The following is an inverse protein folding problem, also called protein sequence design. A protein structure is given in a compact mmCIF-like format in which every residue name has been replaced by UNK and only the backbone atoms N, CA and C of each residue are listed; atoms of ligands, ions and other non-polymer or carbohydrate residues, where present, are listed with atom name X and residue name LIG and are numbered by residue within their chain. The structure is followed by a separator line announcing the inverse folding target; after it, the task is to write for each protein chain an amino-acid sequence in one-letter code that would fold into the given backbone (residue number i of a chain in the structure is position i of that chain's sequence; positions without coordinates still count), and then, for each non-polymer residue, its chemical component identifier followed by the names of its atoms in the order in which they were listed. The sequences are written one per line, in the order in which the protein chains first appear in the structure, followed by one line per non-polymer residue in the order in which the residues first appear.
data_IF_808079555115
#
_entry.id   IF_808079555115
#
_cell.length_a   1.000
_cell.length_b   1.000
_cell.length_c   1.000
_cell.angle_alpha   90.00
_cell.angle_beta   90.00
_cell.angle_gamma   90.00
#
_symmetry.space_group_name_H-M   'P 1'
#
loop_
_entity.id
_entity.type
_entity.pdbx_description
1 polymer ?
#
# COMPACT_ATOMS: atom_id res chain seq x y z
N UNK A 1 3.70 -15.89 5.80
CA UNK A 1 3.30 -15.40 4.25
C UNK A 1 2.91 -13.48 4.95
N UNK A 2 1.98 -13.88 5.38
CA UNK A 2 1.53 -12.72 5.63
C UNK A 2 2.14 -11.33 6.46
N UNK A 3 2.41 -12.01 7.95
CA UNK A 3 3.58 -10.79 8.52
C UNK A 3 4.44 -10.23 7.22
N UNK A 4 5.05 -10.90 6.37
CA UNK A 4 6.49 -10.21 5.11
C UNK A 4 5.63 -9.30 4.38
N UNK A 5 4.42 -9.88 3.72
CA UNK A 5 3.57 -8.96 3.38
C UNK A 5 3.33 -7.70 4.39
N UNK A 6 2.56 -7.78 5.46
CA UNK A 6 2.35 -6.70 6.16
C UNK A 6 4.15 -5.73 6.09
N UNK A 7 5.38 -6.23 6.98
CA UNK A 7 6.02 -5.76 6.94
C UNK A 7 6.54 -4.74 5.99
N UNK A 8 6.23 -4.93 4.34
CA UNK A 8 7.14 -5.34 3.25
C UNK A 8 6.26 -3.78 2.76
N UNK A 9 4.82 -4.02 2.97
CA UNK A 9 4.19 -2.76 2.67
C UNK A 9 4.01 -1.96 3.67
N UNK A 10 4.23 -1.95 5.04
CA UNK A 10 4.67 -0.94 6.32
C UNK A 10 6.09 -0.28 5.62
N UNK A 11 6.96 -1.08 5.57
CA UNK A 11 8.46 -0.48 4.47
C UNK A 11 7.92 0.88 3.56
N UNK A 12 7.01 0.49 2.62
CA UNK A 12 6.54 1.20 1.60
C UNK A 12 5.50 2.58 2.08
N UNK A 13 4.59 2.44 2.89
CA UNK A 13 3.95 3.37 3.40
C UNK A 13 4.48 4.53 4.46
N UNK A 14 5.52 3.89 4.76
CA UNK A 14 6.54 4.70 5.75
C UNK A 14 7.69 5.49 4.98
N UNK A 15 7.23 5.51 3.53
CA UNK A 15 8.00 6.38 2.36
C UNK A 15 7.45 7.29 2.57
N UNK A 16 5.97 7.74 2.67
CA UNK A 16 5.35 8.54 2.35
C UNK A 16 4.54 9.33 1.03
N UNK A 17 5.02 8.42 0.11
CA UNK A 17 4.53 8.80 -1.12
C UNK A 17 3.35 9.08 -1.79
N UNK A 18 2.40 8.18 -0.79
CA UNK A 18 1.24 7.76 -1.03
C UNK A 18 0.00 9.17 -0.19
N UNK A 19 -1.18 9.66 -0.71
CA UNK A 19 -2.13 10.25 0.06
C UNK A 19 -2.52 9.82 1.25
N UNK A 20 -2.87 10.66 2.03
CA UNK A 20 -3.13 10.28 3.47
C UNK A 20 -4.64 8.61 2.85
N UNK A 21 -5.63 8.74 2.19
CA UNK A 21 -6.56 7.90 1.68
C UNK A 21 -6.12 6.60 1.10
N UNK A 22 -5.09 6.63 0.31
CA UNK A 22 -4.61 5.59 -0.46
C UNK A 22 -3.76 4.88 0.39
N UNK A 23 -3.13 5.55 1.58
CA UNK A 23 -2.39 4.88 2.90
C UNK A 23 -3.09 4.18 3.42
N UNK A 24 -4.18 4.63 3.84
CA UNK A 24 -5.55 4.46 4.69
C UNK A 24 -5.91 2.65 3.96
N UNK A 25 -6.15 3.15 2.64
CA UNK A 25 -6.82 1.91 1.92
C UNK A 25 -5.89 0.81 1.87
N UNK A 26 -4.92 1.02 1.89
CA UNK A 26 -3.61 -0.47 1.88
C UNK A 26 -3.56 -0.78 3.37
N UNK A 27 -3.32 0.15 4.46
CA UNK A 27 -3.84 -0.60 5.60
C UNK A 27 -4.60 -1.65 5.68
N UNK A 28 -6.19 -0.82 5.51
CA UNK A 28 -7.05 -1.89 5.22
C UNK A 28 -7.30 -3.26 4.30
N UNK A 29 -6.80 -3.14 3.69
CA UNK A 29 -5.99 -4.26 2.59
C UNK A 29 -5.20 -5.29 3.19
N UNK A 30 -4.51 -5.08 3.80
CA UNK A 30 -3.30 -6.03 4.88
C UNK A 30 -3.92 -6.04 6.12
N UNK A 31 -5.35 -5.66 6.42
CA UNK A 31 -6.11 -6.53 7.29
C UNK A 31 -7.51 -6.91 7.09
N UNK A 32 -7.50 -7.13 5.42
CA UNK A 32 -8.78 -8.02 5.08
C UNK A 32 -7.95 -9.30 4.30
N UNK A 33 -6.41 -9.18 4.29
CA UNK A 33 -5.99 -10.51 3.22
C UNK A 33 -5.90 -11.87 4.47
N UNK A 34 -5.89 -12.71 2.62
CA UNK A 34 -6.07 -14.03 4.06
C UNK A 34 -4.44 -14.35 4.17
N UNK A 35 -4.12 -15.56 4.20
CA UNK A 35 -3.01 -16.00 4.77
C UNK A 35 -1.70 -15.62 3.27
N UNK A 36 -2.41 -15.62 2.93
CA UNK A 36 -1.32 -15.28 1.20
C UNK A 36 -1.49 -14.24 0.23
N UNK A 37 -2.18 -13.54 1.13
CA UNK A 37 -2.39 -12.16 0.55
C UNK A 37 -3.13 -11.77 -0.40
N UNK A 38 -4.35 -12.97 -0.21
CA UNK A 38 -5.41 -12.35 -1.13
C UNK A 38 -6.85 -11.37 -0.62
N UNK A 39 -7.14 -11.19 -1.12
CA UNK A 39 -8.84 -10.29 -1.05
C UNK A 39 -9.19 -10.37 -2.36
N UNK A 40 -10.91 -11.05 -2.12
CA UNK A 40 -11.55 -10.62 -2.79
C UNK A 40 -12.51 -9.44 -3.44
N UNK A 41 -12.20 -9.30 -4.82
CA UNK A 41 -12.61 -7.59 -5.41
C UNK A 41 -13.75 -7.54 -4.67
N UNK A 42 -14.86 -7.97 -5.05
CA UNK A 42 -16.04 -7.54 -4.31
C UNK A 42 -16.35 -7.32 -3.01
N UNK A 43 -15.25 -8.04 -2.15
CA UNK A 43 -14.94 -7.26 -0.43
C UNK A 43 -14.47 -6.13 -1.10
N UNK A 44 -13.33 -5.48 -1.83
CA UNK A 44 -12.76 -4.48 -1.24
C UNK A 44 -13.70 -3.02 -2.02
N UNK A 45 -14.30 -3.39 -3.09
CA UNK A 45 -15.29 -2.73 -3.46
C UNK A 45 -16.41 -2.30 -2.21
N UNK A 46 -17.14 -3.19 -1.72
CA UNK A 46 -18.42 -3.15 -0.79
C UNK A 46 -17.75 -2.45 0.99
N UNK A 47 -16.33 -2.68 0.80
CA UNK A 47 -15.47 -1.93 2.47
C UNK A 47 -14.31 -0.93 2.07
N UNK A 48 -14.09 -0.64 1.02
CA UNK A 48 -13.08 0.45 0.92
C UNK A 48 -13.46 1.55 -0.19
N UNK A 49 -14.63 1.21 -1.16
CA UNK A 49 -15.12 2.32 -2.53
C UNK A 49 -16.48 2.11 -2.12
N UNK A 50 -17.33 2.27 -1.00
CA UNK A 50 -18.58 1.54 -0.90
C UNK A 50 -19.20 3.13 -0.70
N UNK A 51 -18.51 4.38 -0.73
CA UNK A 51 -18.97 5.37 -0.95
C UNK A 51 -19.25 6.44 -2.45
N UNK A 52 -17.90 5.59 -3.07
CA UNK A 52 -17.45 6.12 -4.49
C UNK A 52 -18.27 5.73 -5.67
N UNK A 53 -18.46 6.92 -6.55
CA UNK A 53 -19.90 7.13 -7.04
C UNK A 53 -19.60 6.29 -8.47
N UNK A 54 -18.69 5.90 -8.78
CA UNK A 54 -17.97 4.34 -9.76
C UNK A 54 -16.66 3.80 -8.78
N UNK A 55 -17.12 2.89 -7.88
CA UNK A 55 -16.14 1.63 -7.23
C UNK A 55 -14.98 1.16 -8.00
N UNK A 56 -15.38 0.78 -8.83
CA UNK A 56 -14.56 -0.39 -10.00
C UNK A 56 -13.48 0.77 -10.67
N UNK A 57 -13.91 2.05 -11.24
CA UNK A 57 -12.94 2.93 -11.71
C UNK A 57 -11.94 3.55 -10.24
N UNK A 58 -12.57 3.96 -9.16
CA UNK A 58 -11.82 4.06 -7.78
C UNK A 58 -10.69 3.06 -7.54
N UNK A 59 -11.19 1.71 -8.03
CA UNK A 59 -10.57 0.79 -7.37
C UNK A 59 -9.63 0.55 -8.25
N UNK A 60 -9.52 0.81 -9.53
CA UNK A 60 -8.38 1.05 -10.76
C UNK A 60 -7.25 1.69 -10.57
N UNK A 61 -7.98 3.24 -10.04
CA UNK A 61 -7.29 4.42 -10.17
C UNK A 61 -6.49 4.49 -9.01
N UNK A 62 -7.22 3.33 -7.86
CA UNK A 62 -5.88 3.66 -6.15
C UNK A 62 -4.69 2.36 -6.67
N UNK A 63 -5.28 1.28 -7.28
CA UNK A 63 -4.47 0.21 -7.74
C UNK A 63 -3.02 0.97 -8.55
N UNK A 64 -3.65 1.96 -9.16
CA UNK A 64 -2.27 2.44 -10.33
C UNK A 64 -1.42 3.25 -9.44
N UNK A 65 -2.80 3.95 -8.98
CA UNK A 65 -1.60 5.49 -7.67
C UNK A 65 -0.41 4.54 -6.84
N UNK A 66 -0.90 3.54 -6.35
CA UNK A 66 0.14 2.68 -5.23
C UNK A 66 1.29 1.83 -6.02
N UNK A 67 1.26 1.36 -7.28
CA UNK A 67 1.99 0.87 -8.37
C UNK A 67 2.76 2.21 -8.85
N UNK A 68 2.03 3.90 -9.22
CA UNK A 68 3.33 4.72 -9.78
C UNK A 68 3.91 5.35 -8.68
N UNK A 69 3.52 4.70 -7.37
CA UNK A 69 4.46 4.96 -6.04
C UNK A 69 5.44 4.77 -5.92
N UNK A 70 5.27 3.39 -6.13
CA UNK A 70 6.86 2.22 -5.50
C UNK A 70 7.36 2.12 -6.86
N UNK A 71 6.79 2.52 -8.08
CA UNK A 71 8.00 2.78 -9.39
C UNK A 71 8.91 4.08 -9.00
N UNK A 72 8.26 5.22 -8.52
CA UNK A 72 8.58 6.27 -8.11
C UNK A 72 10.51 5.85 -6.81
N UNK A 73 9.66 5.57 -6.11
CA UNK A 73 10.81 5.16 -4.93
C UNK A 73 11.81 3.90 -5.39
N UNK A 74 11.45 3.03 -6.00
CA UNK A 74 12.22 2.79 -6.50
C UNK A 74 13.35 3.16 -7.70
N UNK A 75 13.17 4.26 -8.31
CA UNK A 75 13.69 5.12 -9.24
C UNK A 75 14.27 6.25 -8.56
N UNK A 76 13.77 6.11 -7.15
CA UNK A 76 14.72 7.21 -6.86
C UNK A 76 15.76 6.88 -5.53
N UNK A 77 16.38 5.44 -5.43
CA UNK A 77 16.77 4.29 -4.31
C UNK A 77 17.87 4.37 -5.35
N UNK A 78 18.78 4.15 -4.26
CA UNK A 78 20.28 3.99 -4.97
C UNK A 78 20.38 2.64 -5.42
N UNK A 79 21.01 2.42 -6.17
CA UNK A 79 20.92 0.72 -6.81
C UNK A 79 21.80 0.05 -6.32
N UNK A 80 20.59 -1.26 -5.94
CA UNK A 80 21.41 -2.52 -5.18
C UNK A 80 21.31 -2.41 -3.47
N UNK A 81 20.73 -1.55 -3.23
CA UNK A 81 20.30 -0.85 -1.81
C UNK A 81 19.27 -1.93 -1.27
N UNK A 82 19.42 -1.68 0.01
CA UNK A 82 18.24 -2.67 0.34
C UNK A 82 16.75 -2.07 0.04
N UNK A 83 17.12 -0.59 0.34
CA UNK A 83 16.04 -0.21 0.18
C UNK A 83 15.18 -0.49 -1.38
N UNK A 84 15.50 -0.76 -2.22
CA UNK A 84 15.52 -0.40 -3.52
C UNK A 84 15.12 -2.40 -3.67
N UNK A 85 15.97 -3.01 -2.61
CA UNK A 85 15.83 -4.89 -3.25
C UNK A 85 14.46 -5.13 -2.15
N UNK A 86 13.87 -4.13 -1.27
CA UNK A 86 12.21 -4.58 -0.58
C UNK A 86 11.23 -4.12 -1.11
N UNK A 87 11.48 -2.85 -2.15
CA UNK A 87 10.60 -2.29 -2.87
C UNK A 87 10.39 -3.21 -3.99
N UNK A 88 11.32 -3.31 -4.78
CA UNK A 88 11.24 -4.57 -5.92
C UNK A 88 11.14 -5.71 -5.45
N UNK A 89 10.63 -6.07 -4.42
CA UNK A 89 9.92 -7.65 -3.79
C UNK A 89 8.55 -7.23 -3.39
N UNK A 90 8.05 -5.96 -3.72
CA UNK A 90 6.02 -5.93 -3.51
C UNK A 90 5.69 -5.97 -4.78
N UNK A 91 4.89 -6.48 -4.65
CA UNK A 91 3.94 -7.14 -5.88
C UNK A 91 2.11 -7.06 -5.43
N UNK A 92 1.83 -5.86 -6.44
CA UNK A 92 0.17 -5.60 -6.40
C UNK A 92 -0.54 -6.95 -7.72
N UNK A 93 -1.19 -7.71 -7.59
CA UNK A 93 -1.44 -8.03 -8.43
C UNK A 93 -3.32 -8.48 -8.94
N UNK A 94 -3.93 -7.92 -9.67
CA UNK A 94 -5.01 -8.20 -9.99
C UNK A 94 -5.45 -9.40 -10.81
N UNK A 95 -6.03 -10.47 -10.05
CA UNK A 95 -6.18 -11.80 -10.79
C UNK A 95 -7.79 -11.67 -11.16
N UNK A 96 -7.71 -11.97 -12.81
CA UNK A 96 -9.33 -12.26 -13.39
C UNK A 96 -9.71 -13.14 -12.34
N UNK A 97 -11.25 -13.32 -12.20
CA UNK A 97 -12.45 -13.81 -12.36
C UNK A 97 -12.04 -15.38 -13.68
N UNK A 98 -12.32 -16.58 -13.36
CA UNK A 98 -12.23 -17.99 -14.08
C UNK A 98 -13.11 -18.81 -13.25
N UNK A 99 -13.96 -19.82 -13.78
CA UNK A 99 -14.59 -20.80 -13.73
C UNK A 99 -14.49 -21.42 -12.46
N UNK A 100 -13.67 -20.79 -11.22
CA UNK A 100 -13.41 -21.64 -10.01
C UNK A 100 -12.88 -20.63 -8.96
N UNK A 101 -12.70 -19.32 -9.65
CA UNK A 101 -12.19 -18.38 -8.32
C UNK A 101 -12.80 -16.64 -9.20
N UNK A 102 -13.32 -15.93 -8.11
CA UNK A 102 -13.72 -14.85 -8.21
C UNK A 102 -12.51 -14.27 -8.58
N UNK A 103 -13.07 -12.65 -9.24
CA UNK A 103 -11.90 -11.66 -9.16
C UNK A 103 -11.05 -11.27 -7.48
N UNK A 104 -10.11 -11.35 -7.54
CA UNK A 104 -8.85 -11.07 -6.49
C UNK A 104 -7.78 -10.13 -6.89
N UNK A 105 -7.72 -9.69 -5.41
CA UNK A 105 -6.39 -8.58 -5.36
C UNK A 105 -4.99 -9.77 -4.64
N UNK A 106 -4.07 -9.79 -4.76
CA UNK A 106 -2.96 -10.26 -4.32
C UNK A 106 -1.82 -9.46 -3.99
N UNK A 107 -1.87 -9.33 -2.99
CA UNK A 107 -0.55 -8.84 -2.02
C UNK A 107 0.49 -9.87 -2.13
N UNK A 108 1.84 -9.46 -2.60
CA UNK A 108 2.91 -10.12 -2.26
C UNK A 108 3.87 -9.30 -1.76
N UNK A 109 5.17 -9.65 -0.91
CA UNK A 109 6.46 -9.75 -0.70
C UNK A 109 7.34 -10.70 -1.23
N UNK A 110 8.41 -10.10 -2.57
CA UNK A 110 9.39 -11.68 -1.98
C UNK A 110 10.70 -11.60 -1.45
N UNK A 111 10.95 -10.32 -0.77
CA UNK A 111 12.03 -10.70 -0.31
C UNK A 111 12.06 -9.95 1.36
N UNK A 112 12.35 -10.70 2.33
CA UNK A 112 12.25 -10.34 3.79
C UNK A 112 14.03 -10.21 4.27
N UNK A 113 13.79 -9.06 5.05
CA UNK A 113 15.64 -8.31 4.90
C UNK A 113 15.02 -8.58 6.60
N UNK A 114 15.90 -9.19 7.58
CA UNK A 114 15.87 -9.55 8.77
C UNK A 114 15.86 -8.19 9.72
N UNK A 115 16.39 -6.62 8.52
CA UNK A 115 16.74 -5.57 9.44
C UNK A 115 16.01 -4.72 8.78
N UNK A 116 14.48 -5.02 8.47
CA UNK A 116 13.74 -3.42 7.75
C UNK A 116 13.48 -3.16 8.88
N UNK A 117 14.81 -1.33 8.62
CA UNK A 117 14.54 0.09 8.75
C UNK A 117 14.22 0.37 7.82
N UNK A 118 13.01 2.08 7.97
CA UNK A 118 12.53 2.34 6.69
C UNK A 118 13.46 3.45 6.75
N UNK A 119 13.77 4.31 5.59
CA UNK A 119 14.62 4.90 5.02
C UNK A 119 14.45 6.40 5.80
N UNK A 120 15.49 7.26 6.48
CA UNK A 120 15.44 8.20 7.18
C UNK A 120 14.99 9.22 6.16
N UNK A 121 13.32 9.58 6.42
CA UNK A 121 12.68 10.55 5.91
C UNK A 121 13.35 11.63 6.60
N UNK A 122 13.92 12.71 5.36
CA UNK A 122 14.69 14.08 5.59
C UNK A 122 12.89 14.91 5.08
N UNK A 123 11.46 14.27 5.58
CA UNK A 123 10.27 15.28 5.01
C UNK A 123 9.33 15.79 6.21
N UNK A 124 10.08 14.78 7.34
CA UNK A 124 8.64 15.38 8.38
C UNK A 124 9.65 15.80 10.03
N UNK A 125 10.28 16.59 10.01
CA UNK A 125 10.27 16.86 11.21
C UNK A 125 8.87 17.64 11.57
N UNK A 126 8.35 17.06 12.49
CA UNK A 126 7.04 17.12 13.25
C UNK A 126 7.15 18.64 13.92
N UNK A 127 8.26 19.05 13.74
CA UNK A 127 8.06 20.74 13.84
C UNK A 127 7.02 21.84 13.30
N UNK A 128 7.16 21.43 12.50
CA UNK A 128 6.57 22.31 11.25
C UNK A 128 4.61 22.04 11.61
N UNK A 129 3.97 21.01 12.42
CA UNK A 129 2.27 21.15 12.49
C UNK A 129 2.22 21.93 13.42
N UNK A 130 1.61 23.29 12.62
CA UNK A 130 0.67 24.00 14.05
C UNK A 130 -0.52 23.33 14.56
N UNK A 131 -0.40 23.13 15.65
CA UNK A 131 -1.72 22.19 16.48
C UNK A 131 -2.71 23.12 15.91
N UNK A 132 -3.83 22.86 15.44
CA UNK A 132 -5.38 23.41 15.10
C UNK A 132 -5.82 23.53 16.34
N UNK A 133 -5.60 25.16 17.14
CA UNK A 133 -6.27 25.21 17.85
C UNK A 133 -7.96 25.62 17.06
N UNK A 134 -8.72 24.97 17.24
CA UNK A 134 -10.23 24.90 17.00
C UNK A 134 -10.45 25.91 18.25
N UNK A 135 -10.75 27.11 17.51
CA UNK A 135 -11.50 28.10 19.09
C UNK A 135 -12.96 27.61 18.79
N UNK A 136 -13.57 26.80 19.94
CA UNK A 136 -14.88 26.70 20.69
C UNK A 136 -15.36 28.30 20.92
N UNK A 137 -15.82 28.78 20.11
CA UNK A 137 -16.90 29.51 20.24
C UNK A 137 -18.31 29.85 19.28
#
# INVERSE_FOLDING_TARGET
MQQQITKGFDYFLKQNELGKTDSKNINRLLQMMDENGHIDKQTILEQIFVTAADADANYRNFIKRTLDAIARLIEDSEANSEAEKILKSIEINALKANKIRKAQLQLKVGYSSANIQPLANRQYEDENFEPNIAKDT
#
